data_IF_351169341835
#
_entry.id   IF_351169341835
#
_cell.length_a   1.000
_cell.length_b   1.000
_cell.length_c   1.000
_cell.angle_alpha   90.00
_cell.angle_beta   90.00
_cell.angle_gamma   90.00
#
_symmetry.space_group_name_H-M   'P 1'
#
loop_
_entity.id
_entity.type
_entity.pdbx_description
1 polymer ?
#
# COMPACT_ATOMS: atom_id res chain seq x y z
N UNK A 1 -1.92 12.43 40.58
CA UNK A 1 -1.93 12.55 38.90
C UNK A 1 -2.34 11.31 38.94
N UNK A 2 -3.40 10.79 37.54
CA UNK A 2 -3.34 9.54 37.13
C UNK A 2 -2.58 9.36 35.91
N UNK A 3 -1.82 7.87 36.41
CA UNK A 3 -0.92 7.45 35.07
C UNK A 3 -1.57 7.37 33.92
N UNK A 4 -0.71 7.39 32.82
CA UNK A 4 -1.20 7.69 31.22
C UNK A 4 -1.35 6.20 31.12
N UNK A 5 -2.47 5.46 31.20
CA UNK A 5 -2.40 3.93 30.54
C UNK A 5 -1.65 4.45 29.12
N UNK A 6 -0.40 3.41 28.91
CA UNK A 6 0.01 3.54 27.68
C UNK A 6 -1.18 2.36 27.41
N UNK A 7 -1.24 2.33 26.16
CA UNK A 7 -2.28 0.92 25.30
C UNK A 7 -0.98 0.63 24.66
N UNK A 8 -0.48 -0.11 24.85
CA UNK A 8 0.27 -0.93 23.50
C UNK A 8 -0.75 -1.93 22.97
N UNK A 9 -0.74 -1.90 21.58
CA UNK A 9 -1.28 -2.65 20.96
C UNK A 9 -0.63 -4.33 20.68
N UNK A 10 -1.47 -5.25 21.62
CA UNK A 10 -0.98 -6.29 21.39
C UNK A 10 -1.95 -7.18 20.00
N UNK A 11 -1.08 -7.48 19.25
CA UNK A 11 -1.51 -8.46 18.11
C UNK A 11 -2.76 -9.83 18.74
N UNK A 12 -2.16 -9.83 19.70
CA UNK A 12 -2.65 -11.37 19.96
C UNK A 12 -3.48 -11.79 21.15
N UNK A 13 -4.45 -11.69 21.97
CA UNK A 13 -5.07 -12.30 23.25
C UNK A 13 -3.80 -13.63 23.32
N UNK A 14 -2.78 -13.55 24.29
CA UNK A 14 -2.58 -15.17 24.02
C UNK A 14 -3.17 -16.17 25.32
N UNK A 15 -4.29 -16.82 24.88
CA UNK A 15 -5.12 -18.08 25.02
C UNK A 15 -3.77 -18.98 25.42
N UNK A 16 -3.34 -18.71 26.38
CA UNK A 16 -2.69 -19.85 27.35
C UNK A 16 -2.69 -21.39 27.15
N UNK A 17 -1.97 -22.16 26.29
CA UNK A 17 -2.16 -22.97 26.48
C UNK A 17 -0.50 -24.02 26.19
N UNK A 18 0.18 -23.50 26.89
CA UNK A 18 1.92 -24.10 27.07
C UNK A 18 1.36 -26.41 26.71
N UNK A 19 1.27 -26.80 25.64
CA UNK A 19 1.95 -28.26 25.68
C UNK A 19 3.15 -28.19 25.34
N UNK A 20 3.88 -28.24 26.39
CA UNK A 20 5.71 -28.96 25.60
C UNK A 20 5.33 -30.01 25.19
N UNK A 21 5.76 -30.14 23.85
CA UNK A 21 6.32 -31.23 22.74
C UNK A 21 7.68 -31.93 23.60
N UNK A 22 8.05 -32.76 24.24
CA UNK A 22 9.41 -33.48 24.97
C UNK A 22 9.44 -34.15 23.28
N UNK A 23 10.88 -33.81 23.38
CA UNK A 23 11.28 -34.67 22.19
C UNK A 23 12.08 -36.03 23.04
N UNK A 24 11.70 -36.94 22.58
CA UNK A 24 12.18 -38.24 22.65
C UNK A 24 12.95 -38.76 21.57
N UNK A 25 14.53 -39.64 22.23
CA UNK A 25 15.11 -39.71 21.10
C UNK A 25 13.98 -40.71 19.97
N UNK A 26 14.14 -40.56 18.45
CA UNK A 26 13.99 -41.68 17.44
C UNK A 26 15.52 -42.45 16.76
N UNK A 27 15.41 -43.71 17.65
CA UNK A 27 16.59 -44.41 16.81
C UNK A 27 16.14 -44.93 15.36
N UNK A 28 17.17 -44.86 14.21
CA UNK A 28 17.35 -45.44 13.50
C UNK A 28 16.68 -46.94 13.45
N UNK A 29 16.32 -47.38 12.00
CA UNK A 29 17.50 -48.47 11.26
C UNK A 29 17.41 -48.12 9.71
N UNK A 30 18.68 -48.61 9.21
CA UNK A 30 19.08 -48.52 7.33
C UNK A 30 18.46 -49.36 6.88
N UNK A 31 18.74 -49.35 5.56
CA UNK A 31 18.06 -50.30 4.38
C UNK A 31 18.40 -49.56 3.05
N UNK A 32 20.00 -50.18 2.50
CA UNK A 32 20.10 -50.27 1.18
C UNK A 32 18.97 -50.60 -0.14
N UNK A 33 18.96 -50.31 -1.34
CA UNK A 33 20.07 -49.56 -2.37
C UNK A 33 19.45 -49.48 -3.28
N UNK A 34 20.01 -48.75 -4.60
CA UNK A 34 19.60 -48.65 -6.13
C UNK A 34 18.41 -48.73 -6.81
N UNK A 35 18.65 -47.45 -7.49
CA UNK A 35 19.87 -47.18 -8.74
C UNK A 35 19.05 -45.83 -9.65
N UNK A 36 19.76 -45.36 -10.33
CA UNK A 36 19.03 -44.37 -11.49
C UNK A 36 18.90 -44.91 -13.33
N UNK A 37 17.81 -44.18 -13.83
CA UNK A 37 18.47 -43.32 -14.50
C UNK A 37 16.99 -42.32 -15.01
N UNK A 38 17.69 -41.43 -15.15
CA UNK A 38 16.78 -40.06 -16.13
C UNK A 38 16.48 -40.19 -16.98
N UNK A 39 15.02 -39.79 -17.55
CA UNK A 39 14.20 -40.08 -18.95
C UNK A 39 13.40 -38.76 -18.56
N UNK A 40 14.07 -38.07 -19.28
CA UNK A 40 13.65 -36.33 -20.27
C UNK A 40 12.16 -36.80 -20.77
N UNK A 41 11.28 -36.64 -20.52
CA UNK A 41 9.89 -36.28 -21.02
C UNK A 41 9.79 -34.81 -20.95
N UNK A 42 9.95 -34.42 -22.66
CA UNK A 42 9.00 -33.31 -23.15
C UNK A 42 7.75 -33.65 -23.09
N UNK A 43 6.93 -33.18 -22.19
CA UNK A 43 5.23 -32.83 -22.76
C UNK A 43 5.00 -31.66 -23.09
N UNK A 44 4.64 -31.34 -24.45
CA UNK A 44 3.71 -29.81 -24.36
C UNK A 44 2.47 -29.78 -23.89
N UNK A 45 3.00 -27.92 -24.19
CA UNK A 45 2.21 -26.99 -22.95
C UNK A 45 1.08 -27.10 -24.33
N UNK A 46 -0.37 -27.20 -23.82
CA UNK A 46 -1.55 -26.83 -24.55
C UNK A 46 -1.39 -25.66 -24.50
N UNK A 47 -1.92 -24.89 -25.24
CA UNK A 47 -2.90 -23.40 -25.77
C UNK A 47 -3.98 -23.38 -24.89
N UNK A 48 -4.32 -22.34 -24.36
CA UNK A 48 -5.61 -22.13 -24.27
C UNK A 48 -6.53 -22.27 -23.34
N UNK A 49 -6.10 -21.91 -22.13
CA UNK A 49 -8.05 -21.43 -21.78
C UNK A 49 -7.20 -19.65 -20.52
N UNK A 50 -7.96 -19.09 -21.33
CA UNK A 50 -8.08 -17.40 -20.57
C UNK A 50 -8.79 -17.63 -19.24
N UNK A 51 -8.29 -17.33 -18.31
CA UNK A 51 -8.52 -17.09 -17.54
C UNK A 51 -9.78 -15.27 -17.23
N UNK A 52 -10.97 -15.80 -18.03
CA UNK A 52 -11.97 -15.13 -17.51
C UNK A 52 -11.70 -14.60 -16.23
N UNK A 53 -11.07 -12.89 -15.91
CA UNK A 53 -11.46 -12.44 -14.46
C UNK A 53 -12.63 -12.15 -14.55
N UNK A 54 -13.59 -12.86 -13.50
CA UNK A 54 -14.78 -12.67 -13.41
C UNK A 54 -14.45 -11.75 -12.24
N UNK A 55 -14.74 -10.46 -11.91
CA UNK A 55 -14.65 -9.70 -10.62
C UNK A 55 -14.35 -8.50 -11.43
N UNK A 56 -15.18 -7.63 -11.85
CA UNK A 56 -15.42 -6.53 -12.61
C UNK A 56 -16.28 -6.06 -10.76
N UNK A 57 -15.18 -5.42 -9.97
CA UNK A 57 -15.88 -4.42 -9.08
C UNK A 57 -17.52 -3.73 -9.08
N UNK A 58 -18.30 -3.49 -8.35
CA UNK A 58 -19.67 -3.33 -8.78
C UNK A 58 -18.85 -1.38 -8.40
N UNK A 59 -19.02 -0.68 -9.33
CA UNK A 59 -19.35 1.09 -9.54
C UNK A 59 -18.79 1.38 -8.07
N UNK A 60 -17.52 1.56 -7.71
CA UNK A 60 -16.96 2.85 -7.32
C UNK A 60 -18.09 4.22 -7.90
N UNK A 61 -18.11 5.02 -6.56
CA UNK A 61 -18.87 5.94 -6.94
C UNK A 61 -18.13 6.68 -7.62
N UNK A 62 -18.41 6.99 -8.91
CA UNK A 62 -18.22 8.23 -9.30
C UNK A 62 -18.42 9.70 -9.43
N UNK A 63 -16.80 10.15 -8.84
CA UNK A 63 -17.35 11.71 -8.67
C UNK A 63 -17.75 12.46 -9.62
N UNK A 64 -19.11 13.16 -9.73
CA UNK A 64 -19.94 13.40 -10.90
C UNK A 64 -18.98 14.40 -11.61
N UNK A 65 -18.68 14.60 -13.02
CA UNK A 65 -18.15 14.94 -14.14
C UNK A 65 -18.08 16.45 -13.66
N UNK A 66 -17.19 17.17 -14.39
CA UNK A 66 -16.85 18.05 -14.97
C UNK A 66 -15.42 18.53 -15.38
N UNK A 67 -14.43 18.47 -16.68
CA UNK A 67 -13.38 18.60 -16.53
C UNK A 67 -12.33 18.01 -16.33
N UNK A 68 -11.22 17.85 -16.56
CA UNK A 68 -9.78 17.05 -16.63
C UNK A 68 -9.62 17.00 -15.15
N UNK A 69 -9.90 15.74 -14.57
CA UNK A 69 -10.21 15.67 -13.25
C UNK A 69 -8.71 15.18 -12.05
N UNK A 70 -7.71 16.43 -12.61
CA UNK A 70 -6.80 16.49 -11.66
C UNK A 70 -6.93 16.38 -10.18
N UNK A 71 -6.74 15.45 -8.95
CA UNK A 71 -7.31 16.13 -7.48
C UNK A 71 -5.85 15.92 -6.87
N UNK A 72 -5.92 17.42 -6.20
CA UNK A 72 -4.52 17.61 -5.82
C UNK A 72 -4.85 17.74 -4.34
N UNK A 73 -3.84 17.35 -3.51
CA UNK A 73 -3.23 16.73 -2.10
C UNK A 73 -2.22 16.49 -1.32
N UNK A 74 -1.79 16.21 -0.17
CA UNK A 74 -0.74 15.86 0.48
C UNK A 74 -0.71 14.73 0.90
N UNK A 75 0.23 14.03 1.54
CA UNK A 75 0.86 13.17 2.16
C UNK A 75 0.80 13.75 3.79
N UNK A 76 -0.78 13.58 4.54
CA UNK A 76 -1.21 14.00 5.54
C UNK A 76 -1.67 15.73 5.67
N UNK A 77 -2.47 15.68 6.48
CA UNK A 77 -3.01 16.84 6.74
C UNK A 77 -1.68 18.43 6.96
N UNK A 78 -1.48 18.63 6.32
CA UNK A 78 -0.60 19.96 6.08
C UNK A 78 -0.83 21.41 6.92
N UNK A 79 -2.08 21.45 7.48
CA UNK A 79 -2.83 22.69 7.81
C UNK A 79 -3.97 21.76 9.24
N UNK A 80 -4.67 22.77 8.99
CA UNK A 80 -5.97 22.36 9.84
C UNK A 80 -6.27 21.87 8.89
N UNK A 81 -7.70 20.60 9.78
CA UNK A 81 -8.61 19.78 8.49
C UNK A 81 -9.83 20.65 7.97
N UNK A 82 -10.64 21.81 8.50
CA UNK A 82 -11.19 22.78 8.08
C UNK A 82 -11.44 23.91 6.67
N UNK A 83 -9.57 24.10 7.26
CA UNK A 83 -8.82 24.78 6.05
C UNK A 83 -8.13 23.99 4.85
N UNK A 84 -7.89 22.41 5.23
CA UNK A 84 -7.36 21.97 4.26
C UNK A 84 -8.10 21.23 3.29
N UNK A 85 -9.53 21.14 3.32
CA UNK A 85 -10.82 20.69 2.53
C UNK A 85 -11.28 21.55 1.97
N UNK A 86 -11.20 23.31 2.58
CA UNK A 86 -11.26 24.05 1.73
C UNK A 86 -10.28 24.49 0.48
N UNK A 87 -9.37 23.94 0.72
CA UNK A 87 -7.91 24.27 -0.22
C UNK A 87 -7.64 22.91 -1.22
N UNK A 88 -8.13 21.85 -0.81
CA UNK A 88 -7.52 20.45 -2.01
C UNK A 88 -9.01 19.46 -1.85
N UNK A 89 -9.08 18.95 -3.12
CA UNK A 89 -9.55 17.63 -3.19
C UNK A 89 -9.60 16.53 -2.66
N UNK A 90 -8.28 16.41 -2.18
CA UNK A 90 -7.81 14.75 -1.68
C UNK A 90 -6.62 14.74 -0.73
N UNK A 91 -6.84 14.08 0.12
CA UNK A 91 -5.52 13.85 1.36
C UNK A 91 -5.41 12.15 1.34
N UNK A 92 -3.89 12.13 1.65
CA UNK A 92 -3.45 10.79 1.72
C UNK A 92 -3.16 10.23 3.32
N UNK A 93 -3.57 9.45 4.35
CA UNK A 93 -3.53 9.67 5.72
C UNK A 93 -2.36 8.59 5.63
N UNK A 94 -1.31 9.53 5.75
CA UNK A 94 0.05 8.71 5.79
C UNK A 94 0.48 7.93 7.32
N UNK A 95 -0.31 8.96 8.28
CA UNK A 95 0.11 8.75 9.59
C UNK A 95 -0.16 6.93 9.91
N UNK A 96 -1.01 6.51 9.22
CA UNK A 96 -1.52 5.15 9.59
C UNK A 96 -0.70 4.15 9.35
N UNK A 97 0.55 4.78 8.54
CA UNK A 97 1.74 3.80 8.14
C UNK A 97 2.48 3.53 9.46
N UNK A 98 2.62 4.28 10.21
CA UNK A 98 2.97 4.15 11.56
C UNK A 98 2.14 3.22 13.10
N UNK A 99 0.79 3.89 13.34
CA UNK A 99 -0.46 3.60 13.98
C UNK A 99 -1.53 3.93 12.83
N UNK A 100 -2.66 2.81 13.43
CA UNK A 100 -3.48 3.15 12.60
C UNK A 100 -4.69 3.88 13.40
N UNK A 101 -5.57 4.87 12.92
CA UNK A 101 -6.21 5.19 13.87
C UNK A 101 -7.61 4.06 14.15
N UNK A 102 -8.22 5.02 14.82
CA UNK A 102 -9.41 3.80 15.12
C UNK A 102 -10.52 4.31 13.86
N UNK A 103 -10.81 3.07 13.83
CA UNK A 103 -12.62 3.59 13.11
C UNK A 103 -12.96 4.32 13.52
N UNK A 104 -13.81 4.83 14.16
CA UNK A 104 -14.45 6.13 14.54
C UNK A 104 -13.80 7.15 14.05
N UNK A 105 -12.64 7.88 14.81
CA UNK A 105 -11.65 8.42 14.33
C UNK A 105 -11.85 8.63 12.84
N UNK A 106 -11.78 7.97 12.00
CA UNK A 106 -11.81 7.18 10.14
C UNK A 106 -13.02 8.16 9.86
N UNK A 107 -14.40 7.69 10.65
CA UNK A 107 -15.74 7.87 10.11
C UNK A 107 -15.68 9.16 11.05
N UNK A 108 -15.14 9.99 11.91
CA UNK A 108 -15.44 11.36 11.97
C UNK A 108 -14.82 12.14 11.18
N UNK A 109 -13.32 12.05 10.49
CA UNK A 109 -12.94 12.70 9.19
C UNK A 109 -13.63 12.25 8.09
N UNK A 110 -13.99 11.27 7.93
CA UNK A 110 -15.21 11.25 6.52
C UNK A 110 -16.19 12.43 6.50
N UNK A 111 -16.86 12.04 7.93
CA UNK A 111 -18.14 12.81 7.91
C UNK A 111 -17.97 14.36 7.93
N UNK A 112 -16.60 14.73 8.65
CA UNK A 112 -16.58 16.39 8.59
C UNK A 112 -15.61 16.67 6.74
N UNK A 113 -15.70 16.04 6.01
CA UNK A 113 -14.82 16.38 4.77
C UNK A 113 -16.42 16.92 4.15
N UNK A 114 -16.38 17.20 2.77
CA UNK A 114 -17.23 17.79 1.68
C UNK A 114 -17.94 16.41 0.90
N UNK A 115 -18.82 16.64 0.53
CA UNK A 115 -19.08 15.79 -0.33
C UNK A 115 -17.86 15.45 -1.59
N UNK A 116 -17.84 14.82 -2.24
CA UNK A 116 -16.64 14.23 -3.40
C UNK A 116 -15.07 13.96 -2.59
N UNK A 117 -14.61 14.96 -1.83
CA UNK A 117 -13.30 14.40 -1.24
C UNK A 117 -12.81 13.29 -1.32
N UNK A 118 -11.55 12.90 -1.65
CA UNK A 118 -11.09 11.96 -1.82
C UNK A 118 -10.15 11.56 -0.53
N UNK A 119 -9.92 10.48 0.09
CA UNK A 119 -9.39 9.89 1.10
C UNK A 119 -8.51 8.65 0.56
N UNK A 120 -6.99 8.66 0.55
CA UNK A 120 -6.38 7.37 0.14
C UNK A 120 -5.52 7.03 1.83
N UNK A 121 -5.66 5.32 2.68
CA UNK A 121 -5.06 5.70 3.33
C UNK A 121 -4.14 4.69 2.93
N UNK A 122 -2.35 5.08 3.64
CA UNK A 122 -1.17 4.53 3.98
C UNK A 122 -2.00 3.38 4.43
N UNK A 123 -1.07 1.64 4.32
CA UNK A 123 -1.01 0.78 4.28
C UNK A 123 -0.37 0.53 5.74
N UNK A 124 -1.01 -0.11 6.98
CA UNK A 124 -0.06 -0.14 8.00
C UNK A 124 1.42 -0.77 7.99
N UNK A 125 2.58 -0.25 8.17
CA UNK A 125 3.74 -1.08 7.79
C UNK A 125 4.14 -2.48 8.48
N UNK A 126 3.45 -3.02 9.14
CA UNK A 126 3.47 -4.17 9.72
C UNK A 126 3.24 -4.89 8.39
N UNK A 127 2.47 -4.76 7.36
CA UNK A 127 2.24 -5.14 6.46
C UNK A 127 3.38 -5.19 4.88
N UNK A 128 4.08 -4.20 5.32
CA UNK A 128 5.35 -3.94 3.90
C UNK A 128 6.69 -3.52 4.50
N UNK A 129 6.94 -3.63 5.58
CA UNK A 129 8.29 -3.11 6.41
C UNK A 129 8.27 -4.23 7.39
N UNK A 130 9.97 -4.59 7.35
CA UNK A 130 10.47 -6.12 7.78
C UNK A 130 10.91 -4.85 9.42
N UNK A 131 10.31 -5.69 10.55
CA UNK A 131 10.91 -5.19 11.93
C UNK A 131 11.88 -4.51 12.11
N UNK A 132 13.17 -4.72 11.23
CA UNK A 132 14.14 -4.25 11.32
C UNK A 132 14.19 -2.42 11.13
N UNK A 133 13.07 -2.23 10.28
CA UNK A 133 12.90 -1.05 9.97
C UNK A 133 12.81 -0.27 10.92
N UNK A 134 14.15 1.01 10.91
CA UNK A 134 13.71 2.17 11.91
C UNK A 134 12.53 2.86 12.16
N UNK A 135 11.67 2.66 11.18
CA UNK A 135 10.20 3.33 10.80
C UNK A 135 9.51 2.61 12.51
N UNK A 136 9.80 1.22 12.72
CA UNK A 136 9.33 0.98 14.07
C UNK A 136 9.16 1.70 15.69
N UNK A 137 10.05 2.57 15.33
CA UNK A 137 10.29 2.72 16.47
C UNK A 137 9.49 4.15 17.14
N UNK A 138 8.62 4.12 15.48
CA UNK A 138 7.12 5.33 15.73
C UNK A 138 5.87 4.44 16.08
N UNK A 139 6.11 2.88 16.31
CA UNK A 139 4.89 2.22 16.58
C UNK A 139 5.04 1.92 18.00
N UNK A 140 3.37 1.68 18.01
CA UNK A 140 2.90 1.43 19.64
C UNK A 140 2.63 0.44 19.51
N UNK A 141 3.57 -0.67 18.22
CA UNK A 141 3.25 -2.16 18.24
C UNK A 141 4.48 -3.29 19.50
N UNK A 142 4.06 -3.69 20.34
CA UNK A 142 4.76 -4.85 20.88
C UNK A 142 6.00 -5.27 20.49
N UNK A 143 7.24 -5.59 20.94
CA UNK A 143 8.58 -5.61 20.34
C UNK A 143 8.36 -7.07 20.10
N UNK A 144 7.36 -7.84 20.54
CA UNK A 144 7.49 -9.86 20.59
C UNK A 144 6.51 -9.61 19.41
N UNK A 145 5.80 -8.99 19.07
CA UNK A 145 4.82 -9.17 17.82
C UNK A 145 5.24 -8.54 17.00
N UNK A 146 6.76 -7.84 16.60
CA UNK A 146 7.86 -7.66 15.00
C UNK A 146 7.86 -9.08 14.41
N UNK A 147 8.40 -9.64 14.84
CA UNK A 147 9.29 -11.05 14.34
C UNK A 147 8.77 -11.59 13.13
N UNK A 148 7.45 -10.86 12.96
CA UNK A 148 6.47 -11.56 11.83
C UNK A 148 5.61 -10.42 10.83
N UNK A 149 6.53 -9.67 11.30
CA UNK A 149 6.19 -8.32 10.05
C UNK A 149 6.91 -8.46 9.02
N UNK A 150 6.11 -7.39 7.43
CA UNK A 150 6.35 -6.97 6.78
C UNK A 150 6.65 -7.83 5.55
N UNK A 151 7.25 -7.39 4.30
CA UNK A 151 7.51 -8.07 3.18
C UNK A 151 6.48 -8.64 2.94
N UNK A 152 5.21 -8.48 2.91
CA UNK A 152 3.71 -9.34 2.71
C UNK A 152 3.62 -10.78 3.28
N UNK A 153 4.53 -11.25 3.90
CA UNK A 153 4.28 -12.11 4.35
C UNK A 153 2.96 -12.99 5.00
N UNK A 154 1.65 -13.67 4.25
CA UNK A 154 0.68 -14.11 4.56
C UNK A 154 0.71 -15.00 6.17
N UNK A 155 1.50 -13.99 6.98
CA UNK A 155 1.22 -14.90 8.20
C UNK A 155 -0.05 -14.49 8.62
N UNK A 156 -0.62 -15.03 10.31
CA UNK A 156 -1.08 -14.32 11.30
C UNK A 156 -1.23 -12.81 11.60
N UNK A 157 -0.01 -12.23 11.57
CA UNK A 157 0.30 -11.20 12.39
C UNK A 157 -0.04 -10.12 10.93
N UNK A 158 0.45 -11.02 9.44
CA UNK A 158 0.09 -9.57 8.41
C UNK A 158 -1.45 -9.51 8.20
N UNK A 159 -2.35 -11.10 8.03
CA UNK A 159 -3.28 -10.97 7.90
C UNK A 159 -4.26 -9.70 8.66
N UNK A 160 -3.91 -10.24 10.37
CA UNK A 160 -4.73 -9.49 11.57
C UNK A 160 -4.26 -8.00 11.01
N UNK A 161 -2.83 -7.07 10.84
CA UNK A 161 -2.80 -6.03 10.16
C UNK A 161 -3.44 -5.31 8.97
N UNK A 162 -3.60 -6.64 7.90
CA UNK A 162 -4.41 -6.36 6.87
C UNK A 162 -6.35 -5.78 7.72
N UNK A 163 -6.69 -6.86 7.93
CA UNK A 163 -8.11 -6.45 8.71
C UNK A 163 -8.27 -5.70 8.97
N UNK A 164 -7.16 -4.96 10.26
CA UNK A 164 -7.40 -3.62 11.00
C UNK A 164 -7.38 -2.47 9.78
N UNK A 165 -6.16 -2.66 8.91
CA UNK A 165 -6.37 -1.78 8.02
C UNK A 165 -7.66 -1.43 7.14
N UNK A 166 -8.15 -2.34 7.05
CA UNK A 166 -9.43 -2.99 6.11
C UNK A 166 -10.40 -2.17 6.64
N UNK A 167 -10.90 -2.27 8.12
CA UNK A 167 -11.39 -1.85 8.86
C UNK A 167 -11.75 -0.19 9.14
N UNK A 168 -10.33 0.48 9.25
CA UNK A 168 -10.27 1.97 8.79
C UNK A 168 -10.10 2.19 7.79
N UNK A 169 -9.80 1.35 6.83
CA UNK A 169 -10.36 1.77 5.05
C UNK A 169 -11.19 1.89 4.68
N UNK A 170 -12.61 1.04 5.07
CA UNK A 170 -13.91 1.26 5.01
C UNK A 170 -14.58 2.43 5.95
N UNK A 171 -14.07 2.63 7.06
CA UNK A 171 -14.96 3.58 7.81
C UNK A 171 -14.42 5.40 7.60
N UNK A 172 -13.26 4.93 6.72
CA UNK A 172 -13.00 6.48 5.87
C UNK A 172 -13.21 6.81 4.94
N UNK A 173 -13.98 5.45 4.39
CA UNK A 173 -14.50 5.65 2.93
C UNK A 173 -13.37 5.64 1.76
N UNK A 174 -12.11 5.13 2.28
CA UNK A 174 -10.78 5.63 1.54
C UNK A 174 -11.27 5.32 0.18
N UNK A 175 -11.14 5.55 -0.71
CA UNK A 175 -10.72 4.89 -2.12
C UNK A 175 -9.88 4.54 -2.84
N UNK A 176 -8.45 4.50 -2.02
CA UNK A 176 -7.55 3.64 -2.66
C UNK A 176 -6.66 3.26 -0.88
N UNK A 177 -6.08 2.18 -1.19
CA UNK A 177 -5.16 2.15 0.28
C UNK A 177 -3.81 1.98 -0.72
N UNK A 178 -2.80 2.45 -0.10
CA UNK A 178 -1.52 2.07 -0.58
C UNK A 178 -0.31 1.41 -0.06
N UNK A 179 -0.17 0.51 -1.08
CA UNK A 179 1.07 -0.62 -0.12
C UNK A 179 2.28 -0.26 -0.74
N UNK A 180 3.17 1.19 0.15
CA UNK A 180 4.46 1.25 0.02
C UNK A 180 5.82 0.55 0.59
N UNK A 181 5.99 0.04 -0.57
CA UNK A 181 7.53 -0.91 -0.37
C UNK A 181 8.60 -0.16 0.33
N UNK A 182 9.52 -0.71 1.19
CA UNK A 182 11.29 -0.54 1.51
C UNK A 182 12.01 -0.80 0.41
N UNK A 183 12.73 0.66 -0.04
CA UNK A 183 14.04 -0.59 -1.10
C UNK A 183 14.42 -1.61 -0.81
N UNK A 184 14.32 -2.20 0.51
CA UNK A 184 15.39 -3.21 0.18
C UNK A 184 13.55 -5.05 0.13
N UNK A 185 13.22 -4.31 -0.10
CA UNK A 185 12.11 -5.03 -1.13
C UNK A 185 12.47 -5.37 -2.35
N UNK A 186 13.04 -6.66 -2.96
CA UNK A 186 13.76 -6.58 -4.10
C UNK A 186 13.25 -7.49 -5.11
N UNK A 187 12.62 -7.51 -6.36
CA UNK A 187 11.93 -8.73 -6.94
C UNK A 187 12.75 -9.91 -7.09
N UNK A 188 13.18 -10.18 -5.90
CA UNK A 188 13.44 -11.94 -6.07
C UNK A 188 12.34 -13.07 -5.98
N UNK A 189 12.58 -14.17 -6.13
CA UNK A 189 11.32 -15.10 -6.15
C UNK A 189 10.62 -15.40 -4.66
N UNK A 190 11.59 -15.22 -3.52
CA UNK A 190 10.84 -15.26 -2.01
C UNK A 190 10.03 -13.91 -2.01
N UNK A 191 10.70 -12.69 -2.43
CA UNK A 191 9.81 -11.65 -2.67
C UNK A 191 7.91 -11.65 -3.67
N UNK A 192 8.10 -12.00 -4.75
CA UNK A 192 7.74 -12.11 -5.59
C UNK A 192 6.06 -13.37 -5.39
N UNK A 193 6.36 -14.59 -4.70
CA UNK A 193 5.73 -15.16 -3.95
C UNK A 193 5.40 -14.58 -3.05
N UNK A 194 5.93 -14.18 -2.09
CA UNK A 194 4.56 -13.53 -0.68
C UNK A 194 4.06 -12.10 -1.26
N UNK A 195 4.29 -11.42 -2.16
CA UNK A 195 3.44 -10.30 -3.32
C UNK A 195 2.10 -10.74 -3.61
N UNK A 196 2.48 -11.84 -4.46
CA UNK A 196 1.42 -12.28 -5.20
C UNK A 196 0.34 -13.11 -4.06
N UNK A 197 0.89 -14.29 -3.04
CA UNK A 197 0.11 -14.90 -2.32
C UNK A 197 -0.66 -13.69 -1.27
N UNK A 198 0.08 -12.52 -1.05
CA UNK A 198 -0.99 -11.49 0.05
C UNK A 198 -2.15 -11.29 -0.85
N UNK A 199 -2.02 -10.51 -2.19
CA UNK A 199 -2.98 -10.26 -2.93
C UNK A 199 -4.17 -10.73 -3.11
N UNK A 200 -3.72 -12.12 -3.58
CA UNK A 200 -4.51 -13.32 -3.97
C UNK A 200 -5.41 -13.46 -2.85
N UNK A 201 -4.92 -13.19 -1.75
CA UNK A 201 -5.84 -13.98 -0.10
C UNK A 201 -6.60 -12.25 0.73
N UNK A 202 -5.98 -11.06 0.06
CA UNK A 202 -6.20 -9.96 0.72
C UNK A 202 -7.37 -9.73 0.18
N UNK A 203 -8.39 -9.63 1.54
CA UNK A 203 -9.94 -8.53 1.47
C UNK A 203 -9.91 -7.69 0.81
N UNK A 204 -10.53 -7.75 -0.63
CA UNK A 204 -10.78 -5.99 -1.54
C UNK A 204 -12.37 -5.98 -0.64
N UNK A 205 -12.39 -4.14 -1.05
CA UNK A 205 -13.58 -3.39 -0.91
C UNK A 205 -13.52 -2.79 -2.15
N UNK A 206 -14.20 -1.73 -1.62
CA UNK A 206 -14.54 -0.87 -2.79
C UNK A 206 -13.55 0.23 -2.84
N UNK A 207 -12.58 -0.25 -3.14
CA UNK A 207 -11.35 0.72 -2.65
C UNK A 207 -10.44 -0.12 -3.79
N UNK A 208 -9.31 0.78 -4.41
CA UNK A 208 -8.36 0.43 -5.06
C UNK A 208 -6.90 0.00 -4.27
N UNK A 209 -5.95 -1.27 -4.74
CA UNK A 209 -4.94 -1.21 -4.15
C UNK A 209 -3.85 -0.62 -4.50
N UNK A 210 -3.34 0.72 -3.95
CA UNK A 210 -2.17 1.11 -4.71
C UNK A 210 -1.23 0.89 -4.42
N UNK A 211 0.29 0.20 -5.28
CA UNK A 211 1.27 -0.37 -4.75
C UNK A 211 2.10 0.85 -5.48
N UNK A 212 2.99 1.05 -4.58
CA UNK A 212 4.50 1.84 -4.72
C UNK A 212 5.53 0.62 -4.63
N UNK A 213 6.54 -0.23 -5.43
CA UNK A 213 7.65 -0.34 -5.59
C UNK A 213 8.27 0.89 -5.20
N UNK A 214 9.84 0.41 -4.64
CA UNK A 214 10.91 1.05 -4.39
C UNK A 214 12.36 0.37 -4.38
N UNK A 215 13.62 0.56 -4.98
CA UNK A 215 14.34 -0.17 -5.36
C UNK A 215 14.28 -0.33 -6.92
N UNK A 216 15.15 -1.25 -7.29
CA UNK A 216 15.10 -1.57 -8.82
C UNK A 216 14.16 -2.92 -9.24
N UNK A 217 12.90 -2.42 -9.72
CA UNK A 217 11.94 -3.01 -9.79
C UNK A 217 12.00 -2.98 -11.75
N UNK A 218 12.23 -3.94 -12.31
CA UNK A 218 12.07 -3.83 -13.80
C UNK A 218 10.78 -3.35 -14.00
N UNK A 219 10.30 -1.87 -14.77
CA UNK A 219 9.16 -1.98 -15.66
C UNK A 219 8.07 -2.85 -16.35
N UNK A 220 8.62 -3.58 -17.05
CA UNK A 220 7.59 -4.91 -17.19
C UNK A 220 7.09 -5.49 -16.20
N UNK A 221 8.31 -5.83 -15.17
CA UNK A 221 7.72 -6.54 -14.16
C UNK A 221 6.55 -5.90 -13.27
N UNK A 222 6.79 -4.62 -13.27
CA UNK A 222 5.61 -3.59 -12.51
C UNK A 222 4.74 -3.77 -13.13
N UNK A 223 4.22 -3.53 -14.44
CA UNK A 223 3.06 -3.61 -15.39
C UNK A 223 2.69 -5.26 -15.18
N UNK A 224 3.02 -6.38 -15.30
CA UNK A 224 2.63 -7.80 -15.26
C UNK A 224 1.85 -7.44 -13.68
N UNK A 225 2.53 -7.10 -12.75
CA UNK A 225 2.23 -7.47 -11.25
C UNK A 225 0.90 -6.33 -11.25
N UNK A 226 0.88 -5.41 -11.59
CA UNK A 226 -0.18 -4.47 -11.40
C UNK A 226 -1.65 -4.98 -12.44
N UNK A 227 -0.92 -5.60 -13.35
CA UNK A 227 -2.45 -6.32 -14.43
C UNK A 227 -3.10 -7.36 -13.54
N UNK A 228 -1.91 -8.64 -13.43
CA UNK A 228 -2.37 -9.59 -12.67
C UNK A 228 -2.90 -9.33 -11.31
N UNK A 229 -2.65 -8.79 -10.02
CA UNK A 229 -2.98 -8.47 -9.42
C UNK A 229 -4.05 -7.64 -8.68
N UNK A 230 -4.33 -6.85 -10.52
CA UNK A 230 -5.27 -5.48 -10.21
C UNK A 230 -4.89 -4.45 -9.09
N UNK A 231 -3.99 -3.96 -9.04
CA UNK A 231 -2.97 -2.96 -8.76
C UNK A 231 -2.94 -1.42 -9.27
N UNK A 232 -3.05 -0.86 -8.50
CA UNK A 232 -2.56 0.84 -9.61
C UNK A 232 -1.42 0.91 -9.17
N UNK A 233 -0.35 1.45 -10.35
CA UNK A 233 1.28 1.63 -9.98
C UNK A 233 1.14 2.97 -9.35
N UNK A 234 1.58 3.05 -8.27
CA UNK A 234 1.66 4.35 -7.28
C UNK A 234 2.90 4.54 -7.95
N UNK A 235 3.78 5.90 -8.43
CA UNK A 235 4.53 6.45 -8.51
C UNK A 235 5.21 8.08 -8.55
N UNK A 236 6.30 8.22 -8.58
CA UNK A 236 6.41 9.57 -8.44
C UNK A 236 6.90 9.71 -10.25
N UNK A 237 6.47 10.38 -10.93
CA UNK A 237 6.97 10.74 -12.36
C UNK A 237 7.72 11.45 -12.81
N UNK A 238 8.65 12.13 -12.04
CA UNK A 238 9.69 12.77 -12.05
C UNK A 238 10.73 11.73 -11.91
N UNK A 239 10.63 10.33 -11.49
CA UNK A 239 10.82 9.49 -11.61
C UNK A 239 11.13 8.04 -12.35
N UNK A 240 10.00 8.06 -13.39
CA UNK A 240 9.29 7.22 -13.96
C UNK A 240 7.93 7.29 -14.07
N UNK A 241 7.61 7.74 -15.79
CA UNK A 241 6.10 7.30 -16.18
C UNK A 241 5.29 5.73 -15.65
N UNK A 242 4.16 5.88 -14.79
CA UNK A 242 3.51 4.51 -14.79
C UNK A 242 3.71 3.35 -15.80
N UNK A 243 4.18 2.21 -15.45
CA UNK A 243 4.48 1.13 -16.48
C UNK A 243 3.19 0.58 -16.91
N UNK A 244 2.32 0.87 -16.15
CA UNK A 244 0.90 0.05 -16.55
C UNK A 244 0.08 1.18 -16.50
N UNK A 245 -0.88 1.36 -17.30
CA UNK A 245 -2.62 2.36 -17.46
C UNK A 245 -3.42 1.96 -16.60
N UNK A 246 -3.76 2.13 -15.46
CA UNK A 246 -4.70 1.65 -14.45
C UNK A 246 -5.68 2.35 -14.80
N UNK A 247 -6.57 2.06 -14.12
CA UNK A 247 -8.67 2.75 -13.98
C UNK A 247 -8.24 4.42 -13.22
N UNK A 248 -6.75 4.51 -12.52
CA UNK A 248 -6.40 5.98 -11.98
C UNK A 248 -5.42 6.01 -12.10
N UNK A 249 -4.46 7.43 -12.62
CA UNK A 249 -3.08 7.91 -12.22
C UNK A 249 -3.08 8.23 -10.56
N UNK A 250 -2.25 7.81 -9.94
CA UNK A 250 -1.65 8.29 -8.92
C UNK A 250 -0.25 8.43 -8.68
N UNK A 251 -0.20 9.85 -8.28
CA UNK A 251 1.30 10.20 -7.92
C UNK A 251 1.57 10.49 -6.66
N UNK A 252 2.99 10.08 -6.30
CA UNK A 252 3.38 10.41 -4.70
C UNK A 252 4.63 11.73 -5.20
N UNK A 253 4.86 12.71 -4.80
CA UNK A 253 5.56 13.37 -5.20
C UNK A 253 6.59 13.28 -3.95
N UNK A 254 7.56 13.04 -3.63
CA UNK A 254 8.93 12.71 -2.66
C UNK A 254 9.75 14.16 -3.31
N UNK A 255 9.92 14.63 -4.26
CA UNK A 255 10.77 15.81 -4.68
C UNK A 255 12.32 14.79 -5.42
N UNK A 256 12.68 16.23 -6.38
CA UNK A 256 13.33 15.21 -7.40
C UNK A 256 15.03 14.92 -6.64
N UNK A 257 15.45 16.11 -5.68
CA UNK A 257 16.67 16.36 -5.01
C UNK A 257 16.12 15.51 -3.39
N UNK A 258 15.04 14.78 -3.42
CA UNK A 258 14.95 14.07 -2.11
C UNK A 258 13.72 15.09 -1.10
N UNK A 259 13.45 14.71 0.09
CA UNK A 259 12.08 15.30 0.79
C UNK A 259 12.46 16.81 1.06
N UNK A 260 13.67 17.42 0.88
CA UNK A 260 13.51 18.92 1.13
C UNK A 260 13.37 20.10 -0.61
N UNK A 261 13.50 19.42 -1.91
CA UNK A 261 13.32 19.74 -2.89
C UNK A 261 11.78 20.71 -2.41
N UNK A 262 11.64 21.52 -3.05
CA UNK A 262 10.64 22.53 -3.63
C UNK A 262 10.46 22.53 -5.24
N UNK A 263 9.10 22.12 -5.62
CA UNK A 263 8.97 22.21 -6.98
C UNK A 263 9.20 23.36 -7.41
N UNK A 264 9.60 23.60 -8.37
CA UNK A 264 10.06 24.82 -9.57
C UNK A 264 8.42 25.10 -10.63
N UNK A 265 8.06 25.92 -11.17
CA UNK A 265 7.11 26.37 -11.58
C UNK A 265 7.02 25.48 -12.94
N UNK A 266 8.47 25.11 -13.69
CA UNK A 266 8.52 24.78 -14.42
C UNK A 266 8.09 22.83 -14.47
N UNK A 267 8.56 22.91 -13.47
CA UNK A 267 8.67 21.05 -12.97
C UNK A 267 6.69 21.42 -12.35
N UNK A 268 5.97 22.17 -12.05
CA UNK A 268 4.63 21.74 -11.66
C UNK A 268 4.01 22.03 -12.93
N UNK A 269 4.35 22.76 -14.10
CA UNK A 269 3.79 22.73 -15.55
C UNK A 269 4.03 21.76 -15.88
N UNK A 270 5.07 20.98 -15.77
CA UNK A 270 4.78 19.21 -16.36
C UNK A 270 4.57 18.35 -15.64
N UNK A 271 4.04 18.35 -14.62
CA UNK A 271 3.45 18.00 -13.83
C UNK A 271 1.60 18.04 -14.30
N UNK A 272 1.31 18.91 -14.28
CA UNK A 272 0.28 19.42 -15.13
C UNK A 272 0.07 18.58 -16.44
N UNK A 273 0.88 18.59 -17.42
CA UNK A 273 0.90 18.07 -18.38
C UNK A 273 0.49 16.54 -18.68
N UNK A 274 1.55 16.12 -17.46
CA UNK A 274 1.47 14.41 -17.76
C UNK A 274 0.00 14.13 -16.59
N UNK A 275 -0.54 15.26 -15.79
CA UNK A 275 -1.82 14.50 -15.07
C UNK A 275 -3.01 15.20 -16.26
N UNK A 276 -2.65 15.67 -16.95
CA UNK A 276 -4.18 16.22 -17.72
C UNK A 276 -4.65 14.95 -18.44
N UNK A 277 -5.93 15.28 -19.03
CA UNK A 277 -6.65 13.87 -19.36
C UNK A 277 -7.13 12.72 -18.61
N UNK A 278 -7.63 12.03 -19.08
CA UNK A 278 -8.13 10.50 -18.88
C UNK A 278 -6.59 9.44 -18.69
N UNK A 279 -6.93 8.54 -17.99
CA UNK A 279 -7.70 8.76 -16.73
C UNK A 279 -7.96 9.63 -15.59
N UNK A 280 -8.61 9.59 -14.60
CA UNK A 280 -8.53 10.61 -13.65
C UNK A 280 -7.14 10.73 -12.52
N UNK A 281 -6.20 11.84 -12.28
CA UNK A 281 -5.17 11.84 -11.68
C UNK A 281 -5.06 12.63 -10.52
N UNK A 282 -4.49 11.75 -9.41
CA UNK A 282 -4.22 11.74 -8.33
C UNK A 282 -2.49 12.30 -7.82
N UNK A 283 -2.17 13.62 -7.87
CA UNK A 283 -1.27 14.59 -7.15
C UNK A 283 -0.88 14.46 -5.67
N UNK A 284 -0.55 13.39 -5.02
CA UNK A 284 -0.03 13.94 -3.28
C UNK A 284 1.25 14.58 -3.59
N UNK A 285 1.44 15.39 -2.69
CA UNK A 285 2.96 15.83 -2.60
C UNK A 285 3.34 15.17 -1.08
N UNK A 286 4.39 14.86 -0.88
CA UNK A 286 5.52 14.11 0.08
C UNK A 286 6.25 15.04 0.74
N UNK A 287 7.01 16.01 -0.10
CA UNK A 287 8.43 16.51 0.41
C UNK A 287 8.28 17.34 1.88
N UNK A 288 8.73 18.05 2.18
CA UNK A 288 8.61 18.93 3.63
C UNK A 288 7.70 20.36 2.88
N UNK A 289 7.91 20.67 2.05
CA UNK A 289 7.29 21.73 1.52
C UNK A 289 5.82 21.74 0.90
N UNK A 290 5.28 20.44 1.03
CA UNK A 290 4.08 19.70 0.53
C UNK A 290 2.63 20.67 0.42
N UNK A 291 2.54 21.42 1.64
CA UNK A 291 1.20 22.08 1.59
C UNK A 291 1.79 23.40 0.59
N UNK A 292 2.84 24.16 0.51
CA UNK A 292 2.85 25.24 -0.33
C UNK A 292 3.50 24.83 -2.17
N UNK A 293 3.75 23.87 -2.19
CA UNK A 293 3.94 23.41 -3.82
C UNK A 293 2.54 22.82 -4.10
N UNK A 294 1.81 22.00 -3.17
CA UNK A 294 0.35 21.46 -3.41
C UNK A 294 -0.70 22.64 -4.31
N UNK A 295 -0.41 23.42 -2.92
CA UNK A 295 -1.02 25.04 -3.23
C UNK A 295 -0.86 25.97 -4.01
N UNK A 296 0.35 25.80 -4.44
CA UNK A 296 0.84 26.37 -6.31
C UNK A 296 0.08 25.44 -7.29
N UNK A 297 0.20 24.11 -7.39
CA UNK A 297 -0.03 23.75 -8.49
C UNK A 297 -1.92 23.50 -8.45
N UNK A 298 -2.24 23.84 -7.43
CA UNK A 298 -3.82 24.02 -7.38
C UNK A 298 -4.20 24.97 -7.78
N UNK A 299 -3.59 26.17 -7.38
CA UNK A 299 -3.46 27.38 -8.39
C UNK A 299 -3.24 27.81 -9.94
N UNK A 300 -2.31 26.33 -10.34
CA UNK A 300 -2.23 26.60 -11.49
C UNK A 300 -3.36 25.85 -12.87
N UNK A 301 -4.17 24.85 -11.87
CA UNK A 301 -4.99 24.26 -12.41
C UNK A 301 -6.17 24.73 -13.19
#
# INVERSE_FOLDING_TARGET
MPAARSFTTRLLPQDGHSNRISRGPMTEPAGRASGLPVLLMAVGCPRGETFASANNPASIPAVQRGGAHIHVGCCGFGMTQAKYFQTFSCVEIDSSFYNLPRPDTAAAWRAAAPAGFAFALKAWQVITHPATSPTYRRTRLDDRDREYCGNFGFNPTVRWAWNETFAVAKALGAFLVLFQCPASFRPTPEHLDRLEQFFARAKRGKFYFGWEPRGDWPPELIARLCRELDLIHVVDPFRGLPAWPGPIRYYRLHGVTGARHKFTTDELHQLKAWSTGRPETYCLFNNIGMTADARRFAKLL
#
